data_IF_742034424958
#
_entry.id   IF_742034424958
#
_cell.length_a   1.000
_cell.length_b   1.000
_cell.length_c   1.000
_cell.angle_alpha   90.00
_cell.angle_beta   90.00
_cell.angle_gamma   90.00
#
_symmetry.space_group_name_H-M   'P 1'
#
loop_
_entity.id
_entity.type
_entity.pdbx_description
1 polymer ?
#
# COMPACT_ATOMS: atom_id res chain seq x y z
N UNK A 1 -54.56 41.83 5.15
CA UNK A 1 -53.43 41.96 4.11
C UNK A 1 -53.33 40.09 4.12
N UNK A 2 -53.69 39.17 2.83
CA UNK A 2 -53.96 38.00 3.09
C UNK A 2 -52.70 37.23 2.31
N UNK A 3 -51.36 38.34 2.57
CA UNK A 3 -50.19 37.86 1.66
C UNK A 3 -49.36 37.05 2.80
N UNK A 4 -49.61 37.85 3.91
CA UNK A 4 -48.94 36.70 5.19
C UNK A 4 -49.30 35.38 5.76
N UNK A 5 -50.93 35.49 5.67
CA UNK A 5 -51.16 33.89 5.82
C UNK A 5 -50.70 32.55 4.94
N UNK A 6 -50.52 33.24 3.78
CA UNK A 6 -50.22 32.32 2.93
C UNK A 6 -48.20 32.49 2.31
N UNK A 7 -47.89 32.88 3.33
CA UNK A 7 -46.23 33.31 2.93
C UNK A 7 -45.57 31.77 3.64
N UNK A 8 -46.27 31.13 4.86
CA UNK A 8 -46.11 30.23 5.46
C UNK A 8 -46.13 29.02 4.30
N UNK A 9 -46.93 28.76 3.84
CA UNK A 9 -47.46 27.63 2.58
C UNK A 9 -46.33 27.83 1.50
N UNK A 10 -46.07 28.77 0.96
CA UNK A 10 -45.41 29.50 -0.42
C UNK A 10 -43.94 29.43 -0.17
N UNK A 11 -43.52 29.21 1.59
CA UNK A 11 -41.79 29.02 1.91
C UNK A 11 -41.61 27.59 2.30
N UNK A 12 -42.68 27.03 2.53
CA UNK A 12 -42.27 25.69 3.29
C UNK A 12 -42.35 24.50 2.01
N UNK A 13 -42.87 24.67 1.16
CA UNK A 13 -42.43 23.77 -0.02
C UNK A 13 -41.45 24.06 -0.57
N UNK A 14 -40.53 24.93 -1.14
CA UNK A 14 -39.29 24.98 -1.61
C UNK A 14 -37.87 24.67 0.02
N UNK A 15 -38.75 25.23 0.92
CA UNK A 15 -37.97 24.48 1.83
C UNK A 15 -37.50 22.87 1.94
N UNK A 16 -38.80 22.21 2.08
CA UNK A 16 -38.66 20.66 1.81
C UNK A 16 -38.21 20.14 1.02
N UNK A 17 -38.75 21.06 -0.49
CA UNK A 17 -37.72 20.53 -1.67
C UNK A 17 -36.79 20.73 -1.68
N UNK A 18 -35.69 21.73 -0.93
CA UNK A 18 -34.47 22.11 -0.51
C UNK A 18 -34.04 21.16 0.47
N UNK A 19 -34.56 20.48 1.48
CA UNK A 19 -34.20 19.91 2.66
C UNK A 19 -33.98 18.49 1.72
N UNK A 20 -34.64 17.98 1.30
CA UNK A 20 -34.85 17.09 0.29
C UNK A 20 -33.50 16.38 -0.77
N UNK A 21 -33.30 17.47 -1.75
CA UNK A 21 -32.11 17.77 -2.20
C UNK A 21 -31.23 17.42 -1.55
N UNK A 22 -31.11 18.22 -0.46
CA UNK A 22 -29.84 18.46 0.54
C UNK A 22 -29.67 17.05 0.97
N UNK A 23 -30.86 15.99 1.78
CA UNK A 23 -30.32 15.07 2.52
C UNK A 23 -30.33 14.11 1.20
N UNK A 24 -30.76 13.92 -0.19
CA UNK A 24 -30.62 13.05 -1.14
C UNK A 24 -28.73 12.81 -1.81
N UNK A 25 -28.51 14.21 -1.63
CA UNK A 25 -27.09 14.80 -1.84
C UNK A 25 -25.72 14.12 -0.56
N UNK A 26 -26.44 14.37 0.35
CA UNK A 26 -25.65 13.05 1.48
C UNK A 26 -25.41 11.84 1.33
N UNK A 27 -26.67 11.33 0.92
CA UNK A 27 -26.81 9.50 0.91
C UNK A 27 -26.16 9.63 -0.20
N UNK A 28 -26.34 10.28 -1.94
CA UNK A 28 -25.45 10.26 -2.57
C UNK A 28 -23.87 10.23 -2.34
N UNK A 29 -23.53 11.12 -1.93
CA UNK A 29 -21.84 10.73 -1.67
C UNK A 29 -21.28 10.10 -0.86
N UNK A 30 -22.28 9.40 0.01
CA UNK A 30 -22.27 8.65 1.07
C UNK A 30 -21.70 7.14 0.27
N UNK A 31 -22.19 7.01 -0.87
CA UNK A 31 -22.08 5.72 -2.04
C UNK A 31 -21.17 6.28 -3.03
N UNK A 32 -20.78 7.46 -3.04
CA UNK A 32 -19.74 7.97 -4.63
C UNK A 32 -18.04 7.40 -3.61
N UNK A 33 -18.18 6.62 -5.12
CA UNK A 33 -16.26 6.00 -5.38
C UNK A 33 -15.59 7.42 -6.46
N UNK A 34 -14.52 7.63 -5.84
CA UNK A 34 -13.49 8.09 -6.64
C UNK A 34 -13.76 7.58 -8.39
N UNK A 35 -13.68 9.03 -8.82
CA UNK A 35 -14.39 8.68 -10.44
C UNK A 35 -12.72 8.95 -11.10
N UNK A 36 -12.24 7.58 -11.18
CA UNK A 36 -10.92 7.08 -11.97
C UNK A 36 -11.47 6.54 -13.58
N UNK A 37 -11.53 7.09 -14.49
CA UNK A 37 -11.17 6.00 -15.98
C UNK A 37 -10.16 5.05 -16.24
N UNK A 38 -10.39 4.07 -15.78
CA UNK A 38 -9.83 2.58 -16.21
C UNK A 38 -10.15 1.68 -16.60
N UNK A 39 -9.08 1.29 -17.11
CA UNK A 39 -9.61 -0.03 -18.24
C UNK A 39 -8.52 -1.61 -17.24
N UNK A 40 -9.43 -2.64 -17.30
CA UNK A 40 -8.15 -3.66 -16.86
C UNK A 40 -7.11 -4.50 -17.95
N UNK A 41 -6.26 -3.95 -18.28
CA UNK A 41 -5.40 -4.53 -19.33
C UNK A 41 -4.33 -5.65 -18.97
N UNK A 42 -4.40 -6.13 -17.61
CA UNK A 42 -3.36 -7.40 -17.33
C UNK A 42 -3.94 -8.00 -16.14
N UNK A 43 -2.95 -8.74 -15.52
CA UNK A 43 -2.64 -9.43 -14.67
C UNK A 43 -1.31 -9.58 -14.13
N UNK A 44 -1.05 -9.29 -12.29
CA UNK A 44 0.32 -9.50 -12.04
C UNK A 44 -0.11 -10.44 -11.03
N UNK A 45 1.21 -11.24 -11.10
CA UNK A 45 1.20 -12.06 -10.06
C UNK A 45 2.72 -12.47 -9.41
N UNK A 46 2.49 -12.79 -8.02
CA UNK A 46 4.22 -12.37 -7.33
C UNK A 46 4.26 -14.39 -6.73
N UNK A 47 5.16 -15.29 -7.58
CA UNK A 47 4.95 -16.08 -7.23
C UNK A 47 6.47 -16.58 -6.38
N UNK A 48 6.71 -17.83 -6.11
CA UNK A 48 8.27 -18.45 -5.58
C UNK A 48 9.27 -18.55 -7.21
N UNK A 49 8.83 -18.77 -8.68
CA UNK A 49 9.66 -18.33 -9.55
C UNK A 49 9.94 -17.68 -9.96
N UNK A 50 9.03 -16.01 -9.70
CA UNK A 50 9.23 -14.61 -10.62
C UNK A 50 8.41 -14.02 -10.35
N UNK A 51 8.18 -12.68 -10.95
CA UNK A 51 7.24 -12.00 -11.11
C UNK A 51 6.56 -12.40 -12.61
N UNK A 52 5.35 -12.49 -12.82
CA UNK A 52 4.39 -13.03 -13.64
C UNK A 52 3.43 -11.41 -14.50
N UNK A 53 3.98 -11.01 -15.24
CA UNK A 53 2.96 -9.70 -16.29
C UNK A 53 2.30 -10.24 -17.13
N UNK A 54 1.00 -9.93 -17.18
CA UNK A 54 -0.25 -10.82 -18.41
C UNK A 54 -0.04 -11.93 -18.73
N UNK A 55 0.15 -12.70 -18.03
CA UNK A 55 0.49 -14.13 -17.79
C UNK A 55 0.93 -14.26 -18.74
N UNK A 56 2.08 -13.98 -19.49
CA UNK A 56 3.31 -14.30 -21.03
C UNK A 56 4.55 -14.19 -20.52
N UNK A 57 5.04 -12.92 -19.44
CA UNK A 57 6.38 -12.28 -19.32
C UNK A 57 6.81 -12.44 -18.01
N UNK A 58 7.09 -13.47 -17.40
CA UNK A 58 7.28 -14.06 -16.34
C UNK A 58 9.10 -13.78 -16.06
N UNK A 59 9.20 -12.57 -15.45
CA UNK A 59 10.80 -12.15 -14.60
C UNK A 59 11.04 -12.71 -13.60
N UNK A 60 12.03 -13.61 -13.74
CA UNK A 60 12.84 -14.69 -12.76
C UNK A 60 13.73 -13.38 -11.92
N UNK A 61 13.26 -13.85 -10.73
CA UNK A 61 13.79 -13.07 -9.26
C UNK A 61 15.54 -12.64 -9.31
N UNK A 62 16.48 -13.74 -10.38
CA UNK A 62 17.83 -13.38 -10.56
C UNK A 62 17.77 -12.75 -11.36
N UNK A 63 16.84 -12.25 -12.33
CA UNK A 63 17.31 -11.05 -13.80
C UNK A 63 16.78 -9.63 -12.99
N UNK A 64 15.96 -10.00 -12.04
CA UNK A 64 15.83 -8.44 -11.32
C UNK A 64 17.31 -7.46 -11.12
N UNK A 65 16.81 -6.38 -12.00
CA UNK A 65 17.60 -5.48 -11.49
C UNK A 65 17.35 -4.05 -10.59
N UNK A 66 15.98 -3.98 -10.35
CA UNK A 66 15.06 -2.96 -9.77
C UNK A 66 13.91 -3.03 -9.33
N UNK A 67 13.43 -3.03 -8.09
CA UNK A 67 12.06 -2.95 -7.91
C UNK A 67 11.65 -2.23 -6.79
N UNK A 68 10.70 -1.22 -7.55
CA UNK A 68 9.37 -0.19 -6.45
C UNK A 68 8.40 -0.44 -6.91
N UNK A 69 7.77 -0.80 -5.04
CA UNK A 69 6.19 -1.06 -4.85
C UNK A 69 5.77 -0.36 -3.53
N UNK A 70 4.47 0.57 -4.38
CA UNK A 70 3.62 1.26 -3.70
C UNK A 70 2.06 0.94 -3.49
N UNK A 71 2.22 0.23 -2.75
CA UNK A 71 0.70 -0.50 -2.20
C UNK A 71 0.29 0.36 -0.80
N UNK A 72 -0.91 0.29 -0.60
CA UNK A 72 -1.23 1.40 0.14
C UNK A 72 -3.01 2.00 0.53
N UNK A 73 -4.02 1.18 -0.59
CA UNK A 73 -5.38 1.37 -1.16
C UNK A 73 -5.95 0.22 -1.61
N UNK A 74 -6.97 -0.13 -1.41
CA UNK A 74 -8.08 -1.14 -1.81
C UNK A 74 -9.51 -0.55 -2.12
N UNK A 75 -10.40 -1.19 -2.81
CA UNK A 75 -11.24 -0.99 -3.25
C UNK A 75 -12.55 -0.72 -2.23
N UNK A 76 -12.95 0.66 -2.14
CA UNK A 76 -13.82 0.57 -1.08
C UNK A 76 -13.20 1.01 0.04
N UNK A 77 -11.96 1.30 0.34
CA UNK A 77 -11.50 1.84 1.23
C UNK A 77 -12.08 3.23 1.35
N UNK A 78 -12.45 3.91 3.10
CA UNK A 78 -12.76 5.00 3.19
C UNK A 78 -11.55 6.14 2.92
N UNK A 79 -12.02 7.19 2.28
CA UNK A 79 -10.98 8.06 2.39
C UNK A 79 -11.26 8.68 3.59
N UNK A 80 -9.60 9.54 4.19
CA UNK A 80 -9.71 9.84 5.65
C UNK A 80 -10.32 11.37 5.13
N UNK A 81 -11.04 11.58 6.25
CA UNK A 81 -11.96 13.40 5.90
C UNK A 81 -11.11 14.16 5.91
N UNK A 82 -10.44 14.77 4.76
CA UNK A 82 -9.28 15.96 5.27
C UNK A 82 -10.46 16.92 4.63
N UNK A 83 -10.73 17.50 5.52
CA UNK A 83 -11.60 18.78 5.71
C UNK A 83 -12.98 19.36 5.06
N UNK A 84 -14.28 19.56 5.44
CA UNK A 84 -15.00 19.26 5.18
C UNK A 84 -15.72 20.52 4.27
N UNK A 85 -15.19 21.30 3.22
CA UNK A 85 -15.11 22.21 2.43
C UNK A 85 -15.21 21.65 0.80
N UNK A 86 -15.24 21.02 0.55
CA UNK A 86 -16.21 20.12 -0.63
C UNK A 86 -17.08 18.81 -0.26
N UNK A 87 -18.04 18.31 -0.71
CA UNK A 87 -18.20 16.94 -1.57
C UNK A 87 -17.08 16.13 -2.27
N UNK A 88 -16.65 15.37 -1.51
CA UNK A 88 -15.70 14.74 -2.14
C UNK A 88 -16.13 13.10 -2.18
N UNK A 89 -15.55 12.25 -2.81
CA UNK A 89 -15.95 10.82 -2.98
C UNK A 89 -15.87 10.04 -2.03
N UNK A 90 -16.10 9.70 -0.40
CA UNK A 90 -15.95 8.77 0.30
C UNK A 90 -15.18 7.81 0.37
N UNK A 91 -15.15 6.62 -0.67
CA UNK A 91 -14.56 5.41 -1.29
C UNK A 91 -13.84 5.47 -2.57
N UNK A 92 -12.55 5.13 -1.76
CA UNK A 92 -10.95 4.91 -3.32
C UNK A 92 -11.19 3.74 -4.04
N UNK A 93 -11.01 3.78 -5.05
CA UNK A 93 -10.86 3.06 -6.43
C UNK A 93 -9.85 1.60 -5.77
N UNK A 94 -9.09 1.84 -5.31
CA UNK A 94 -7.63 1.03 -5.24
C UNK A 94 -6.95 0.74 -5.99
N UNK A 95 -7.08 2.31 -6.72
CA UNK A 95 -5.68 1.79 -8.25
C UNK A 95 -4.81 2.91 -8.46
N UNK A 96 -4.64 3.30 -7.18
CA UNK A 96 -3.31 4.59 -7.08
C UNK A 96 -2.15 3.36 -6.50
N UNK A 97 -2.03 2.19 -6.14
CA UNK A 97 -0.67 1.04 -5.85
C UNK A 97 0.04 1.70 -7.38
N UNK A 98 1.01 1.23 -7.40
CA UNK A 98 2.14 1.27 -8.52
C UNK A 98 3.17 0.56 -8.09
N UNK A 99 3.26 -0.73 -9.09
CA UNK A 99 4.36 -1.03 -9.32
C UNK A 99 5.41 -1.23 -10.51
N UNK A 100 6.76 -0.49 -10.19
CA UNK A 100 8.12 -0.34 -10.82
C UNK A 100 8.97 -1.71 -10.94
N UNK A 101 8.98 -2.27 -11.73
CA UNK A 101 9.57 -3.48 -12.20
C UNK A 101 10.91 -3.37 -13.28
N UNK A 102 11.94 -3.35 -13.11
CA UNK A 102 13.34 -3.50 -13.69
C UNK A 102 14.11 -4.68 -14.03
N UNK A 103 14.32 -5.41 -14.96
CA UNK A 103 15.04 -6.18 -15.18
C UNK A 103 16.66 -5.37 -16.31
N UNK A 104 17.38 -5.89 -16.73
CA UNK A 104 18.21 -5.36 -17.76
C UNK A 104 17.80 -5.62 -18.85
N UNK A 105 16.75 -5.72 -19.46
CA UNK A 105 16.15 -5.95 -20.56
C UNK A 105 14.71 -5.25 -20.91
N UNK A 106 14.05 -5.21 -19.52
CA UNK A 106 12.58 -5.00 -19.86
C UNK A 106 12.19 -4.40 -18.76
N UNK A 107 11.65 -2.94 -18.71
CA UNK A 107 11.26 -1.93 -17.56
C UNK A 107 9.44 -2.14 -17.94
N UNK A 108 8.84 -2.56 -16.73
CA UNK A 108 7.42 -2.26 -16.39
C UNK A 108 7.11 -1.37 -15.17
N UNK A 109 6.50 -0.44 -15.56
CA UNK A 109 5.77 0.75 -14.74
C UNK A 109 4.22 0.66 -14.55
N UNK A 110 3.42 -0.47 -13.53
CA UNK A 110 2.27 -0.37 -13.91
C UNK A 110 1.39 -0.22 -12.90
N UNK A 111 0.02 0.66 -12.58
CA UNK A 111 -0.38 0.80 -11.50
C UNK A 111 -1.38 -0.53 -11.24
N UNK A 112 -2.05 -1.12 -10.44
CA UNK A 112 -2.54 -2.35 -10.03
C UNK A 112 -4.09 -2.11 -8.79
N UNK A 113 -4.91 -2.92 -9.24
CA UNK A 113 -5.69 -3.00 -8.04
C UNK A 113 -5.89 -3.76 -7.15
N UNK A 114 -6.41 -3.00 -5.73
CA UNK A 114 -6.60 -4.61 -5.01
C UNK A 114 -7.99 -4.49 -4.20
N UNK A 115 -9.04 -5.44 -4.26
CA UNK A 115 -10.38 -5.31 -4.38
C UNK A 115 -10.74 -5.04 -2.92
N UNK A 116 -9.52 -5.57 -2.22
CA UNK A 116 -10.65 -5.73 -0.38
C UNK A 116 -9.12 -5.65 0.20
N UNK A 117 -9.09 -5.10 1.78
CA UNK A 117 -8.38 -5.07 2.60
C UNK A 117 -7.00 -6.46 2.96
N UNK A 118 -7.97 -7.42 2.47
CA UNK A 118 -7.72 -8.83 2.94
C UNK A 118 -6.47 -9.21 1.44
N UNK A 119 -6.99 -8.78 0.55
CA UNK A 119 -5.67 -8.17 -0.82
C UNK A 119 -4.60 -7.55 -0.30
N UNK A 120 -4.52 -6.57 0.37
CA UNK A 120 -3.31 -5.75 0.89
C UNK A 120 -2.90 -6.32 1.86
N UNK A 121 -3.07 -6.84 2.58
CA UNK A 121 -2.92 -7.95 3.75
C UNK A 121 -1.94 -8.91 3.35
N UNK A 122 -2.73 -9.40 2.42
CA UNK A 122 -1.80 -10.70 1.50
C UNK A 122 -1.06 -10.75 0.82
N UNK A 123 -1.00 -9.57 -0.02
CA UNK A 123 0.53 -9.01 -1.09
C UNK A 123 1.39 -8.48 -0.27
N UNK A 124 1.31 -7.86 1.14
CA UNK A 124 2.53 -7.30 2.00
C UNK A 124 2.92 -8.84 2.07
N UNK A 125 1.76 -9.79 2.98
CA UNK A 125 2.53 -10.65 3.58
C UNK A 125 3.30 -11.79 2.73
N UNK A 126 3.29 -11.81 1.51
CA UNK A 126 3.62 -12.28 0.49
C UNK A 126 5.05 -11.85 -0.11
N UNK A 127 4.85 -10.72 -0.09
CA UNK A 127 6.01 -9.47 -0.03
C UNK A 127 7.57 -10.04 0.74
N UNK A 128 6.77 -9.78 2.20
CA UNK A 128 7.83 -9.89 3.31
C UNK A 128 8.17 -11.67 2.97
N UNK A 129 7.43 -12.56 2.49
CA UNK A 129 8.20 -13.70 3.06
C UNK A 129 9.08 -13.82 1.81
N UNK A 130 8.36 -13.51 0.34
CA UNK A 130 9.68 -13.48 -0.71
C UNK A 130 11.11 -12.89 -0.67
N UNK A 131 10.83 -11.92 0.51
CA UNK A 131 11.94 -11.20 0.55
C UNK A 131 13.29 -11.68 1.88
N UNK A 132 12.22 -12.37 2.59
CA UNK A 132 12.99 -13.31 3.97
C UNK A 132 13.46 -14.43 3.81
N UNK A 133 13.27 -15.30 2.58
CA UNK A 133 13.54 -15.77 1.73
C UNK A 133 14.39 -15.62 0.56
N UNK A 134 15.02 -14.34 1.07
CA UNK A 134 16.16 -13.79 -0.14
C UNK A 134 15.89 -13.90 -1.63
N UNK A 135 14.75 -13.63 -2.35
CA UNK A 135 14.71 -14.22 -3.62
C UNK A 135 15.22 -12.55 -4.32
N UNK A 136 15.25 -11.46 -3.78
CA UNK A 136 15.56 -10.14 -4.27
C UNK A 136 16.89 -9.88 -4.18
N UNK A 137 17.51 -11.07 -4.09
CA UNK A 137 19.10 -10.92 -3.57
C UNK A 137 19.75 -10.32 -4.44
N UNK A 138 19.71 -9.77 -5.63
CA UNK A 138 20.47 -8.36 -6.51
C UNK A 138 20.19 -7.13 -6.23
N UNK A 139 18.96 -7.26 -5.97
CA UNK A 139 18.30 -5.43 -5.43
C UNK A 139 19.38 -4.97 -4.40
N UNK A 140 19.53 -3.71 -4.03
CA UNK A 140 20.19 -2.85 -3.03
C UNK A 140 19.47 -3.38 -1.58
N UNK A 141 20.06 -3.77 -0.74
CA UNK A 141 19.32 -4.00 0.54
C UNK A 141 18.59 -3.07 1.37
N UNK A 142 19.14 -1.32 1.27
CA UNK A 142 18.44 -0.42 1.43
C UNK A 142 16.92 -0.13 1.12
N UNK A 143 16.71 -0.66 -1.05
CA UNK A 143 15.50 -0.90 -0.99
C UNK A 143 14.77 -1.71 -0.50
N UNK A 144 15.03 -3.22 -0.78
CA UNK A 144 14.50 -4.59 -0.08
C UNK A 144 13.65 -3.66 1.65
N UNK A 145 14.72 -3.23 2.08
CA UNK A 145 13.96 -2.78 3.86
C UNK A 145 12.67 -2.30 3.79
N UNK A 146 12.75 -1.13 2.42
CA UNK A 146 12.26 0.41 3.02
C UNK A 146 11.00 -0.57 2.17
N UNK A 147 10.76 -1.83 1.27
CA UNK A 147 9.61 -2.61 1.52
C UNK A 147 8.92 -3.40 1.85
N UNK A 148 9.41 -3.64 3.12
CA UNK A 148 8.91 -3.92 4.29
C UNK A 148 7.94 -3.56 5.04
N UNK A 149 6.84 -3.64 5.36
CA UNK A 149 5.68 -2.87 6.63
C UNK A 149 6.37 -2.93 7.89
N UNK A 150 6.44 -1.88 8.51
CA UNK A 150 7.08 -2.15 9.68
C UNK A 150 6.05 -2.97 10.40
N UNK A 151 4.72 -3.35 10.50
CA UNK A 151 4.14 -4.89 11.23
C UNK A 151 5.16 -6.08 11.15
N UNK A 152 5.94 -6.09 10.16
CA UNK A 152 6.47 -7.48 10.39
C UNK A 152 8.04 -6.87 10.99
N UNK A 153 8.57 -5.83 10.84
CA UNK A 153 9.88 -5.45 11.34
C UNK A 153 10.10 -6.02 12.85
N UNK A 154 9.38 -6.44 13.29
CA UNK A 154 9.68 -7.35 14.91
C UNK A 154 9.52 -8.74 15.16
N UNK A 155 9.33 -8.89 13.93
CA UNK A 155 8.69 -10.86 13.78
C UNK A 155 10.22 -11.15 13.72
N UNK A 156 10.33 -13.02 14.06
CA UNK A 156 11.48 -13.56 13.97
C UNK A 156 12.24 -13.50 12.71
N UNK A 157 11.48 -13.74 12.14
CA UNK A 157 11.84 -13.99 10.46
C UNK A 157 12.64 -13.09 10.01
N UNK A 158 12.06 -11.45 10.12
CA UNK A 158 12.48 -10.47 9.77
C UNK A 158 14.11 -10.60 10.35
N UNK A 159 13.86 -10.59 11.61
CA UNK A 159 15.27 -10.38 12.20
C UNK A 159 16.69 -11.27 12.22
N UNK A 160 15.90 -12.45 12.51
CA UNK A 160 16.73 -13.56 11.42
C UNK A 160 17.44 -13.29 10.23
N UNK A 161 16.73 -12.66 9.04
CA UNK A 161 17.10 -12.25 7.89
C UNK A 161 18.29 -11.30 7.72
N UNK A 162 17.20 -10.01 8.78
CA UNK A 162 18.53 -9.06 9.22
C UNK A 162 19.85 -9.70 9.26
N UNK A 163 20.01 -10.61 10.18
CA UNK A 163 21.03 -11.38 10.86
C UNK A 163 21.80 -11.81 10.06
N UNK A 164 21.03 -12.57 9.38
CA UNK A 164 21.72 -13.39 7.68
C UNK A 164 22.69 -12.06 6.94
N UNK A 165 21.94 -11.34 6.39
CA UNK A 165 22.59 -9.81 6.05
C UNK A 165 23.38 -9.63 6.14
N UNK A 166 23.59 -9.47 7.74
CA UNK A 166 25.40 -8.72 8.44
C UNK A 166 26.10 -9.69 8.53
N UNK A 167 25.89 -11.38 8.42
CA UNK A 167 26.47 -12.39 8.13
C UNK A 167 27.18 -12.37 6.85
N UNK A 168 26.53 -12.32 5.91
CA UNK A 168 27.18 -11.97 4.34
C UNK A 168 27.33 -10.72 4.19
N UNK A 169 27.84 -10.13 4.94
CA UNK A 169 28.44 -8.57 4.66
C UNK A 169 27.59 -7.87 3.50
N UNK A 170 26.61 -7.46 3.56
CA UNK A 170 24.78 -7.22 2.33
C UNK A 170 24.98 -6.03 3.22
N UNK A 171 25.35 -5.78 4.31
CA UNK A 171 24.94 -4.72 5.05
C UNK A 171 25.60 -4.37 6.73
N UNK A 172 25.92 -3.28 6.67
CA UNK A 172 26.73 -3.28 7.90
C UNK A 172 26.46 -3.33 9.16
N UNK A 173 27.03 -3.84 9.90
CA UNK A 173 26.67 -4.67 11.41
C UNK A 173 26.04 -3.25 11.95
N UNK A 174 26.47 -2.07 12.27
CA UNK A 174 25.70 -0.94 12.38
C UNK A 174 24.09 -0.89 12.12
N UNK A 175 24.40 -0.21 10.45
CA UNK A 175 23.02 -0.41 10.04
C UNK A 175 21.66 -1.17 10.30
N UNK A 176 22.43 -2.58 10.31
CA UNK A 176 21.67 -3.90 10.75
C UNK A 176 21.16 -3.80 11.99
N UNK A 177 22.36 -3.64 12.70
CA UNK A 177 21.55 -3.71 14.71
C UNK A 177 20.80 -2.63 14.31
N UNK A 178 20.38 -1.25 13.80
CA UNK A 178 19.20 -0.79 14.04
C UNK A 178 18.20 -0.82 13.43
N UNK A 179 18.24 -1.63 12.20
CA UNK A 179 17.20 -2.49 12.04
C UNK A 179 16.80 -3.35 12.32
N UNK A 180 17.37 -4.10 13.72
CA UNK A 180 16.71 -4.90 14.52
C UNK A 180 15.87 -4.87 15.51
N UNK A 181 15.76 -2.90 15.81
CA UNK A 181 15.04 -2.68 16.95
C UNK A 181 14.99 -3.04 18.17
N UNK A 182 15.99 -2.91 18.91
CA UNK A 182 16.75 -3.44 20.45
C UNK A 182 16.11 -2.10 21.18
N UNK A 183 15.84 -2.48 22.77
CA UNK A 183 15.04 -2.01 23.46
C UNK A 183 16.28 -1.17 24.69
N UNK A 184 17.29 -1.77 24.59
CA UNK A 184 18.31 -1.38 25.25
C UNK A 184 19.85 -1.58 24.91
N UNK A 185 20.73 -0.71 25.20
CA UNK A 185 22.03 -0.65 24.90
C UNK A 185 23.03 -1.89 24.70
N UNK A 186 22.57 -2.69 26.45
CA UNK A 186 23.43 -3.70 26.35
C UNK A 186 22.83 -5.34 25.30
N UNK A 187 21.23 -5.04 25.18
CA UNK A 187 20.93 -5.76 23.95
C UNK A 187 21.60 -5.52 22.79
N UNK A 188 22.38 -4.33 22.37
CA UNK A 188 22.61 -3.78 21.21
C UNK A 188 24.24 -4.01 21.44
N UNK A 189 25.20 -4.04 22.49
CA UNK A 189 26.21 -4.71 22.77
C UNK A 189 26.40 -6.05 22.46
N UNK A 190 25.67 -6.99 23.17
CA UNK A 190 24.96 -8.42 23.08
C UNK A 190 25.06 -8.83 21.57
N UNK A 191 24.16 -8.03 20.96
CA UNK A 191 24.01 -8.75 19.16
C UNK A 191 25.07 -8.48 18.23
N UNK A 192 26.41 -6.95 18.81
CA UNK A 192 27.38 -6.81 18.21
C UNK A 192 28.22 -7.62 18.63
N UNK A 193 28.71 -7.96 19.36
CA UNK A 193 29.48 -8.89 19.75
C UNK A 193 28.97 -10.70 19.19
N UNK A 194 28.13 -10.94 19.32
CA UNK A 194 28.03 -12.03 18.81
C UNK A 194 28.02 -11.89 17.04
N UNK A 195 27.74 -10.88 16.58
CA UNK A 195 27.14 -10.94 14.96
C UNK A 195 27.99 -10.45 14.01
N UNK A 196 28.69 -9.44 14.84
CA UNK A 196 30.20 -8.52 14.19
C UNK A 196 31.09 -8.65 14.31
N UNK A 197 31.17 -9.73 15.19
CA UNK A 197 32.88 -10.26 15.87
C UNK A 197 33.70 -10.91 14.20
#
# INVERSE_FOLDING_TARGET
MPLFENIEVITYYPFILGFIFYCTSFVYQYFDYERLEHEKIGHLELNDEGIIVNHEDTIKYEQLADIDIQAGTYHGQKTPAMFPQSPSPTHRTGLENKIRISSNTIRYDLNFGLENEYHLDSFYLTLFKLIVIDKFKNISTKKIMNLIPSQFKNSPEYKAFVVKLIQEKRLNCTDGLLLHVYKTDKEAQELRKKYCG
#
